data_IF_336067771321
#
_entry.id   IF_336067771321
#
_cell.length_a   1.000
_cell.length_b   1.000
_cell.length_c   1.000
_cell.angle_alpha   90.00
_cell.angle_beta   90.00
_cell.angle_gamma   90.00
#
_symmetry.space_group_name_H-M   'P 1'
#
loop_
_entity.id
_entity.type
_entity.pdbx_description
1 polymer ?
#
# COMPACT_ATOMS: atom_id res chain seq x y z
N UNK A 1 -14.67 7.93 11.12
CA UNK A 1 -12.99 8.38 12.57
C UNK A 1 -12.59 9.33 11.36
N UNK A 2 -12.09 10.54 12.00
CA UNK A 2 -11.20 11.87 11.09
C UNK A 2 -9.79 11.04 10.95
N UNK A 3 -8.75 11.54 10.13
CA UNK A 3 -7.71 11.45 10.35
C UNK A 3 -6.91 11.71 11.64
N UNK A 4 -7.23 12.80 12.32
CA UNK A 4 -6.56 13.32 13.41
C UNK A 4 -6.85 11.88 14.60
N UNK A 5 -8.20 11.55 14.47
CA UNK A 5 -8.48 10.92 15.25
C UNK A 5 -7.77 9.15 15.08
N UNK A 6 -7.33 9.21 14.01
CA UNK A 6 -7.12 7.96 13.73
C UNK A 6 -5.40 8.24 14.13
N UNK A 7 -4.68 9.16 13.98
CA UNK A 7 -3.40 9.44 14.37
C UNK A 7 -3.13 9.31 15.08
N UNK A 8 -3.75 9.95 16.23
CA UNK A 8 -4.03 9.88 18.05
C UNK A 8 -3.66 8.04 18.25
N UNK A 9 -4.65 7.70 17.93
CA UNK A 9 -5.32 6.25 18.13
C UNK A 9 -4.01 5.45 17.93
N UNK A 10 -3.79 5.64 16.82
CA UNK A 10 -2.98 4.33 16.21
C UNK A 10 -1.14 4.82 16.27
N UNK A 11 -0.85 5.82 16.30
CA UNK A 11 0.74 6.38 16.55
C UNK A 11 0.73 7.26 17.58
N UNK A 12 0.19 7.89 18.37
CA UNK A 12 0.06 8.72 19.64
C UNK A 12 0.59 10.26 19.57
N UNK A 13 0.19 10.36 18.05
CA UNK A 13 0.48 11.47 17.47
C UNK A 13 -0.03 12.67 17.58
N UNK A 14 0.16 13.64 17.58
CA UNK A 14 -0.91 14.45 17.73
C UNK A 14 -1.25 15.86 16.73
N UNK A 15 -0.16 15.98 15.76
CA UNK A 15 0.38 15.97 14.58
C UNK A 15 0.81 15.84 13.48
N UNK A 16 0.57 16.25 12.12
CA UNK A 16 0.74 15.44 10.97
C UNK A 16 2.23 16.06 10.88
N UNK A 17 3.19 15.83 10.70
CA UNK A 17 4.58 16.58 9.99
C UNK A 17 4.21 17.03 8.44
N UNK A 18 5.07 18.30 8.14
CA UNK A 18 4.81 18.61 6.87
C UNK A 18 4.24 18.09 5.71
N UNK A 19 3.63 18.48 4.99
CA UNK A 19 3.33 17.80 3.63
C UNK A 19 2.26 16.01 4.23
N UNK A 20 2.49 15.70 4.95
CA UNK A 20 1.16 14.67 5.34
C UNK A 20 -0.11 14.72 5.49
N UNK A 21 -0.56 16.24 5.61
CA UNK A 21 -1.94 16.12 5.92
C UNK A 21 -2.52 16.51 4.13
N UNK A 22 -1.92 17.58 3.62
CA UNK A 22 -2.21 17.62 2.39
C UNK A 22 -1.82 16.58 1.36
N UNK A 23 -1.55 15.70 1.42
CA UNK A 23 -1.56 13.86 1.06
C UNK A 23 -2.36 13.22 0.75
N UNK A 24 -2.53 13.40 2.53
CA UNK A 24 -3.35 12.55 2.89
C UNK A 24 -5.12 12.47 2.53
N UNK A 25 -5.25 14.20 2.56
CA UNK A 25 -6.23 15.17 1.58
C UNK A 25 -7.19 14.69 0.41
N UNK A 26 -5.54 14.72 -0.52
CA UNK A 26 -5.39 14.60 -1.59
C UNK A 26 -6.18 12.89 -2.09
N UNK A 27 -5.20 12.09 -1.30
CA UNK A 27 -5.67 10.75 -1.38
C UNK A 27 -7.43 10.55 -0.62
N UNK A 28 -8.02 11.15 -0.10
CA UNK A 28 -9.20 11.07 0.02
C UNK A 28 -10.04 11.65 -0.25
N UNK A 29 -10.13 12.32 -1.28
CA UNK A 29 -10.83 13.14 -2.21
C UNK A 29 -10.67 12.42 -3.76
N UNK A 30 -10.11 11.14 -3.46
CA UNK A 30 -9.81 10.21 -4.93
C UNK A 30 -8.74 10.59 -6.34
N UNK A 31 -8.02 11.45 -5.25
CA UNK A 31 -6.98 11.69 -6.87
C UNK A 31 -5.88 10.90 -6.47
N UNK A 32 -5.45 10.66 -7.54
CA UNK A 32 -3.88 10.30 -7.49
C UNK A 32 -2.95 11.11 -7.57
N UNK A 33 -1.95 10.84 -6.33
CA UNK A 33 -0.79 12.06 -5.58
C UNK A 33 0.32 10.83 -5.84
N UNK A 34 1.91 11.91 -6.25
CA UNK A 34 2.94 11.67 -6.03
C UNK A 34 3.40 12.29 -5.07
N UNK A 35 3.58 11.64 -3.90
CA UNK A 35 4.50 11.98 -2.74
C UNK A 35 5.97 12.13 -2.99
N UNK A 36 6.74 13.40 -2.57
CA UNK A 36 7.76 13.22 -2.86
C UNK A 36 8.07 13.82 -1.40
N UNK A 37 8.93 13.15 0.07
CA UNK A 37 9.11 13.25 1.08
C UNK A 37 10.47 13.21 1.52
N UNK A 38 11.40 13.68 2.42
CA UNK A 38 12.67 13.36 2.70
C UNK A 38 12.30 11.97 3.54
N UNK A 39 13.62 11.24 3.43
CA UNK A 39 14.26 10.05 4.46
C UNK A 39 13.52 10.52 5.50
N UNK A 40 12.98 9.01 5.83
CA UNK A 40 12.44 9.35 7.35
C UNK A 40 11.44 10.26 8.27
N UNK A 41 10.68 11.02 6.43
CA UNK A 41 9.89 11.66 6.74
C UNK A 41 8.20 11.41 6.74
N UNK A 42 7.84 9.99 7.68
CA UNK A 42 7.19 9.51 7.56
C UNK A 42 6.09 8.89 6.38
N UNK A 43 6.94 7.94 5.14
CA UNK A 43 6.00 7.86 4.40
C UNK A 43 4.63 7.50 4.18
N UNK A 44 4.91 6.36 5.34
CA UNK A 44 3.88 4.98 5.15
C UNK A 44 2.88 5.82 6.36
N UNK A 45 2.27 6.70 7.07
CA UNK A 45 1.55 7.31 7.19
C UNK A 45 0.68 7.90 6.44
N UNK A 46 1.12 8.87 5.13
CA UNK A 46 0.40 9.26 3.82
C UNK A 46 -0.51 8.05 3.48
N UNK A 47 -0.34 7.30 3.27
CA UNK A 47 -1.71 6.46 3.29
C UNK A 47 -2.07 4.98 3.72
N UNK A 48 -1.35 4.82 5.01
CA UNK A 48 -1.88 4.09 6.46
C UNK A 48 -3.13 5.22 7.07
N UNK A 49 -3.11 6.31 7.21
CA UNK A 49 -4.14 6.94 7.69
C UNK A 49 -5.28 7.02 6.63
N UNK A 50 -4.89 7.26 5.73
CA UNK A 50 -6.08 7.73 4.62
C UNK A 50 -7.07 5.97 3.85
N UNK A 51 -6.00 4.76 4.31
CA UNK A 51 -7.04 3.35 4.25
C UNK A 51 -7.42 3.37 5.35
N UNK A 52 -7.44 3.63 6.66
CA UNK A 52 -7.98 3.41 7.78
C UNK A 52 -9.09 4.41 8.23
N UNK A 53 -8.75 5.29 7.37
CA UNK A 53 -10.48 6.20 7.54
C UNK A 53 -11.53 5.89 6.09
N UNK A 54 -11.26 4.84 5.30
CA UNK A 54 -12.31 4.63 4.56
C UNK A 54 -12.64 3.00 4.95
N UNK A 55 -13.42 2.44 4.42
CA UNK A 55 -13.72 1.42 4.26
C UNK A 55 -12.60 0.26 3.46
N UNK A 56 -12.87 -1.10 3.67
CA UNK A 56 -12.00 -1.83 2.43
C UNK A 56 -10.09 -1.94 2.93
N UNK A 57 -9.49 -2.14 1.66
CA UNK A 57 -8.20 -2.86 2.33
C UNK A 57 -7.04 -1.64 1.16
N UNK A 58 -6.27 -1.62 1.67
CA UNK A 58 -5.26 -0.85 0.65
C UNK A 58 -4.33 -1.91 0.36
N UNK A 59 -3.80 -1.92 -0.73
CA UNK A 59 -2.86 -2.72 -1.63
C UNK A 59 -1.57 -2.17 -1.82
N UNK A 60 -0.22 -2.48 -1.21
CA UNK A 60 0.63 -1.55 -0.95
C UNK A 60 1.83 -2.76 -1.78
N UNK A 61 2.06 -1.84 -3.05
CA UNK A 61 3.11 -2.70 -4.17
C UNK A 61 4.56 -2.17 -3.18
N UNK A 62 5.47 -2.77 -2.97
CA UNK A 62 6.77 -2.60 -2.41
C UNK A 62 8.00 -3.64 -3.00
N UNK A 63 8.99 -3.23 -3.64
CA UNK A 63 10.14 -4.17 -3.98
C UNK A 63 10.66 -4.78 -2.66
N UNK A 64 10.54 -4.15 -1.57
CA UNK A 64 11.28 -4.62 -0.30
C UNK A 64 10.92 -5.22 0.71
N UNK A 65 11.05 -7.08 0.42
CA UNK A 65 10.49 -7.29 1.18
C UNK A 65 10.69 -7.82 2.84
N UNK A 66 12.15 -7.23 3.34
CA UNK A 66 12.54 -7.09 4.31
C UNK A 66 11.24 -5.57 5.13
N UNK A 67 11.07 -4.67 4.19
CA UNK A 67 10.33 -3.31 4.52
C UNK A 67 8.83 -3.92 4.51
N UNK A 68 8.49 -4.93 3.63
CA UNK A 68 7.27 -5.09 4.35
C UNK A 68 6.59 -6.17 5.05
N UNK A 69 7.70 -7.02 5.80
CA UNK A 69 7.61 -7.68 6.62
C UNK A 69 7.92 -6.98 7.66
N UNK A 70 8.67 -5.34 8.01
CA UNK A 70 8.51 -4.52 8.96
C UNK A 70 7.37 -4.06 9.41
N UNK A 71 6.55 -3.34 8.04
CA UNK A 71 5.77 -2.80 8.12
C UNK A 71 4.83 -3.49 8.42
N UNK A 72 3.88 -4.77 8.29
CA UNK A 72 3.05 -5.80 8.42
C UNK A 72 3.39 -5.89 10.22
N UNK A 73 4.52 -6.12 10.79
CA UNK A 73 4.55 -6.72 12.09
C UNK A 73 4.26 -5.53 12.93
N UNK A 74 4.46 -4.08 12.39
CA UNK A 74 4.06 -2.73 13.16
C UNK A 74 2.98 -2.10 12.77
N UNK A 75 1.79 -2.78 11.76
CA UNK A 75 0.35 -2.87 11.78
C UNK A 75 0.17 -3.55 12.66
N UNK A 76 0.24 -4.87 12.85
CA UNK A 76 -0.35 -5.77 13.23
C UNK A 76 0.05 -5.68 15.10
N UNK A 77 1.01 -4.97 15.55
CA UNK A 77 1.57 -4.53 16.74
C UNK A 77 0.61 -3.57 17.42
N UNK A 78 -0.08 -2.50 16.37
CA UNK A 78 -1.06 -1.70 16.19
C UNK A 78 -2.53 -2.37 16.31
N UNK A 79 -2.85 -3.55 16.33
CA UNK A 79 -4.39 -4.07 16.32
C UNK A 79 -4.81 -4.16 15.02
N UNK A 80 -4.01 -3.58 13.89
CA UNK A 80 -4.45 -3.30 12.84
C UNK A 80 -4.14 -4.83 11.79
N UNK A 81 -4.78 -5.07 11.37
CA UNK A 81 -4.82 -6.89 10.32
C UNK A 81 -3.61 -6.31 8.71
N UNK A 82 -3.03 -6.50 9.02
CA UNK A 82 -2.23 -6.44 7.41
C UNK A 82 -1.39 -8.14 7.53
N UNK A 83 -1.55 -8.21 6.09
CA UNK A 83 -0.53 -9.17 5.41
C UNK A 83 0.20 -8.95 4.30
N UNK A 84 1.32 -9.63 3.84
CA UNK A 84 2.45 -9.51 2.96
C UNK A 84 2.29 -10.94 2.22
N UNK A 85 2.58 -10.26 0.47
CA UNK A 85 2.70 -11.50 0.10
C UNK A 85 4.12 -11.43 -0.87
N UNK A 86 5.01 -12.45 -1.01
CA UNK A 86 6.08 -12.54 -1.62
C UNK A 86 7.14 -13.60 -1.70
N UNK A 87 8.07 -13.39 -2.50
CA UNK A 87 8.72 -14.78 -2.97
C UNK A 87 9.26 -15.65 -1.90
N UNK A 88 8.84 -16.87 -1.83
CA UNK A 88 9.22 -17.83 -1.07
C UNK A 88 8.14 -18.23 -0.36
N UNK A 89 7.10 -17.75 -0.19
CA UNK A 89 5.71 -18.38 0.31
C UNK A 89 5.02 -19.55 -0.94
N UNK A 90 4.51 -20.28 0.35
CA UNK A 90 4.39 -21.54 -1.01
C UNK A 90 2.68 -21.11 -0.78
N UNK A 91 2.87 -22.00 -2.53
CA UNK A 91 1.01 -21.59 -2.85
C UNK A 91 -0.09 -21.81 -1.84
N UNK A 92 -0.16 -22.73 -1.49
CA UNK A 92 -1.17 -22.47 0.29
C UNK A 92 -1.15 -21.50 0.76
N UNK A 93 0.05 -20.91 1.33
CA UNK A 93 0.40 -19.45 2.21
C UNK A 93 -0.22 -18.70 1.65
N UNK A 94 -0.26 -18.46 0.41
CA UNK A 94 -0.34 -17.13 -0.73
C UNK A 94 -1.62 -17.26 -0.77
N UNK A 95 -2.31 -18.45 -1.16
CA UNK A 95 -4.31 -18.84 -1.33
C UNK A 95 -4.77 -18.36 -0.19
N UNK A 96 -4.27 -18.66 1.35
CA UNK A 96 -4.97 -18.49 2.62
C UNK A 96 -4.91 -17.09 2.58
N UNK A 97 -3.49 -16.42 2.43
CA UNK A 97 -3.86 -14.91 2.72
C UNK A 97 -4.26 -14.11 1.89
N UNK A 98 -4.74 -14.33 0.50
CA UNK A 98 -4.85 -14.14 -0.42
C UNK A 98 -6.77 -13.98 -0.26
N UNK A 99 -7.48 -15.24 0.32
CA UNK A 99 -8.82 -15.10 1.21
C UNK A 99 -9.00 -14.28 2.17
N UNK A 100 -8.23 -14.32 3.17
CA UNK A 100 -8.20 -13.68 3.95
C UNK A 100 -8.39 -11.76 3.94
N UNK A 101 -8.15 -11.81 2.96
CA UNK A 101 -7.76 -10.32 2.13
C UNK A 101 -8.99 -10.19 1.84
N UNK A 102 -9.79 -11.48 1.70
CA UNK A 102 -10.79 -10.74 0.36
C UNK A 102 -12.09 -10.73 1.90
N UNK A 103 -12.09 -12.11 2.67
CA UNK A 103 -13.40 -12.37 3.43
C UNK A 103 -12.78 -11.68 4.94
N UNK A 104 -12.03 -11.46 5.44
CA UNK A 104 -11.19 -11.66 6.49
C UNK A 104 -11.28 -9.95 7.14
N UNK A 105 -11.61 -9.23 6.77
CA UNK A 105 -11.61 -7.44 6.84
C UNK A 105 -10.01 -6.82 7.49
N UNK A 106 -9.03 -7.40 6.64
CA UNK A 106 -7.76 -6.92 6.81
C UNK A 106 -7.54 -5.50 5.78
N UNK A 107 -7.01 -5.44 6.34
CA UNK A 107 -6.63 -3.31 6.20
C UNK A 107 -5.40 -3.28 5.30
N UNK A 108 -4.72 -4.00 5.02
CA UNK A 108 -3.37 -3.61 4.25
C UNK A 108 -2.97 -4.97 3.95
N UNK A 109 -2.99 -5.31 2.41
CA UNK A 109 -2.03 -6.68 1.89
C UNK A 109 -0.61 -5.95 1.21
N UNK A 110 0.55 -6.26 1.59
CA UNK A 110 1.75 -5.90 0.66
C UNK A 110 2.46 -6.95 -0.08
N UNK A 111 2.24 -6.39 -1.28
CA UNK A 111 2.86 -6.95 -2.62
C UNK A 111 4.01 -6.57 -2.92
N UNK A 112 4.83 -7.44 -3.64
CA UNK A 112 5.44 -7.68 -4.46
C UNK A 112 5.48 -7.19 -5.78
N UNK A 113 5.93 -6.53 -7.29
CA UNK A 113 5.45 -6.22 -8.02
C UNK A 113 5.05 -7.13 -8.77
N UNK A 114 6.12 -8.74 -8.93
CA UNK A 114 6.08 -9.65 -9.86
C UNK A 114 4.93 -10.31 -9.46
N UNK A 115 4.18 -10.44 -8.12
CA UNK A 115 3.04 -10.79 -7.87
C UNK A 115 1.70 -10.12 -8.56
N UNK A 116 1.77 -9.16 -8.77
CA UNK A 116 0.57 -8.21 -9.76
C UNK A 116 0.17 -9.07 -11.15
N UNK A 117 1.36 -10.06 -11.62
CA UNK A 117 1.33 -10.54 -12.79
C UNK A 117 0.27 -11.92 -12.36
N UNK A 118 0.40 -12.33 -11.54
CA UNK A 118 -0.02 -14.17 -11.09
C UNK A 118 -1.68 -13.63 -11.08
N UNK A 119 -2.29 -14.65 -12.26
CA UNK A 119 -3.64 -14.89 -12.53
C UNK A 119 -4.41 -15.44 -11.18
N UNK A 120 -3.54 -15.46 -10.00
CA UNK A 120 -4.44 -16.28 -8.66
C UNK A 120 -4.48 -14.85 -8.05
N UNK A 121 -3.36 -13.70 -8.02
CA UNK A 121 -3.63 -12.88 -7.45
C UNK A 121 -4.58 -11.74 -7.83
N UNK A 122 -4.81 -11.63 -9.54
CA UNK A 122 -5.93 -10.81 -10.19
C UNK A 122 -6.78 -11.29 -10.20
N UNK A 123 -7.54 -12.85 -9.97
CA UNK A 123 -8.71 -13.13 -9.65
C UNK A 123 -9.28 -12.52 -8.23
N UNK A 124 -8.35 -12.53 -6.96
CA UNK A 124 -8.87 -12.24 -5.88
C UNK A 124 -8.66 -10.59 -5.91
N UNK A 125 -8.41 -10.12 -6.52
CA UNK A 125 -8.05 -8.66 -6.64
C UNK A 125 -9.38 -7.68 -6.91
N UNK A 126 -9.97 -8.75 -8.04
CA UNK A 126 -11.48 -8.47 -8.26
C UNK A 126 -12.57 -8.40 -7.17
N UNK A 127 -12.56 -9.23 -6.07
CA UNK A 127 -13.15 -9.69 -5.09
C UNK A 127 -13.05 -8.59 -4.07
N UNK A 128 -11.79 -8.09 -3.95
CA UNK A 128 -10.86 -7.34 -2.57
C UNK A 128 -12.00 -5.90 -3.19
N UNK A 129 -12.79 -5.16 -1.65
CA UNK A 129 -13.02 -4.07 -1.97
C UNK A 129 -11.17 -2.94 -1.45
N UNK A 130 -11.19 -2.81 -2.39
CA UNK A 130 -9.67 -1.98 -2.19
C UNK A 130 -9.88 -0.31 -2.36
N UNK A 131 -9.42 0.35 -1.40
CA UNK A 131 -9.88 1.66 -0.87
C UNK A 131 -8.92 2.51 -2.06
N UNK A 132 -7.53 1.77 -1.82
CA UNK A 132 -6.21 2.46 -2.25
C UNK A 132 -4.99 1.54 -2.53
N UNK A 133 -4.67 1.82 -4.24
CA UNK A 133 -3.21 1.33 -4.60
C UNK A 133 -1.98 2.53 -3.52
N UNK A 134 -1.33 1.92 -2.76
CA UNK A 134 0.28 2.38 -2.20
C UNK A 134 1.34 1.80 -3.07
N UNK A 135 2.00 2.91 -3.98
CA UNK A 135 3.12 1.99 -4.76
C UNK A 135 4.91 2.99 -3.46
N UNK A 136 5.34 1.81 -2.72
CA UNK A 136 5.77 2.11 -1.53
C UNK A 136 7.63 2.49 -2.49
N UNK A 137 8.10 3.41 -2.14
CA UNK A 137 9.59 2.99 -3.22
C UNK A 137 9.58 3.55 -4.79
N UNK A 138 8.40 3.96 -4.83
CA UNK A 138 8.00 4.62 -6.56
C UNK A 138 9.65 4.55 -7.74
N UNK A 139 10.49 5.46 -6.82
CA UNK A 139 11.86 5.64 -7.35
C UNK A 139 12.76 4.37 -8.09
N UNK A 140 11.93 3.40 -7.21
CA UNK A 140 12.88 2.22 -7.33
C UNK A 140 12.51 1.98 -8.73
N UNK A 141 11.44 2.15 -9.01
CA UNK A 141 10.55 1.42 -10.99
C UNK A 141 11.90 2.10 -11.69
N UNK A 142 12.47 3.56 -11.72
CA UNK A 142 13.19 3.93 -12.58
C UNK A 142 14.47 3.65 -12.56
N UNK A 143 14.83 3.03 -11.06
CA UNK A 143 16.21 2.60 -11.23
C UNK A 143 16.48 0.93 -11.20
N UNK A 144 15.57 0.41 -11.97
CA UNK A 144 15.18 -0.66 -12.02
C UNK A 144 16.03 -0.87 -13.65
N UNK A 145 15.59 -0.10 -13.88
CA UNK A 145 15.93 0.06 -15.80
C UNK A 145 15.12 -1.00 -16.45
N UNK A 146 15.70 -1.50 -17.44
CA UNK A 146 14.97 -2.36 -18.25
C UNK A 146 13.94 -3.85 -17.43
N UNK A 147 14.99 -3.97 -16.86
CA UNK A 147 14.84 -5.68 -16.24
C UNK A 147 13.41 -5.33 -15.29
N UNK A 148 12.50 -4.37 -14.89
CA UNK A 148 11.72 -3.80 -13.91
C UNK A 148 10.72 -3.33 -15.12
N UNK A 149 10.65 -3.11 -15.75
CA UNK A 149 9.31 -2.44 -16.85
C UNK A 149 8.35 -3.23 -16.85
N UNK A 150 8.47 -4.76 -17.05
CA UNK A 150 7.08 -5.09 -16.98
C UNK A 150 5.85 -4.73 -15.72
N UNK A 151 7.47 -5.17 -14.64
CA UNK A 151 6.72 -5.01 -13.19
C UNK A 151 5.64 -3.97 -13.34
N UNK A 152 6.46 -2.75 -13.67
CA UNK A 152 5.59 -1.35 -13.66
C UNK A 152 4.48 -1.31 -14.69
N UNK A 153 4.76 -1.73 -15.62
CA UNK A 153 3.46 -2.27 -16.83
C UNK A 153 2.58 -2.84 -15.99
N UNK A 154 2.60 -3.89 -15.04
CA UNK A 154 1.56 -4.17 -14.29
C UNK A 154 0.97 -3.54 -13.39
N UNK A 155 1.71 -2.54 -12.82
CA UNK A 155 0.98 -1.59 -11.89
C UNK A 155 -0.10 -0.80 -12.38
N UNK A 156 0.38 -0.18 -13.55
CA UNK A 156 -0.71 0.45 -14.25
C UNK A 156 -1.47 -0.17 -14.76
N UNK A 157 -1.91 -1.67 -14.71
CA UNK A 157 -3.09 -2.35 -15.35
C UNK A 157 -3.79 -2.37 -14.44
N UNK A 158 -2.95 -2.50 -12.84
CA UNK A 158 -4.29 -2.11 -12.05
C UNK A 158 -5.35 -1.30 -11.83
N UNK A 159 -5.15 -0.22 -12.63
CA UNK A 159 -6.23 0.72 -13.38
C UNK A 159 -7.86 -0.11 -13.84
N UNK A 160 -7.06 -1.09 -14.45
CA UNK A 160 -8.15 -1.81 -14.97
C UNK A 160 -9.15 -2.49 -14.63
N UNK A 161 -8.47 -3.10 -13.68
CA UNK A 161 -8.60 -4.05 -12.69
C UNK A 161 -9.91 -3.03 -11.40
N UNK A 162 -9.23 -1.69 -11.68
CA UNK A 162 -10.24 -0.98 -10.00
C UNK A 162 -10.17 0.20 -10.86
N UNK A 163 -10.44 0.80 -11.66
CA UNK A 163 -10.78 2.18 -12.37
C UNK A 163 -11.11 3.34 -10.83
N UNK A 164 -11.82 3.43 -10.60
CA UNK A 164 -11.92 4.32 -9.14
C UNK A 164 -11.37 4.37 -8.34
N UNK A 165 -10.45 3.28 -8.12
CA UNK A 165 -9.68 3.36 -6.63
C UNK A 165 -8.48 4.55 -6.84
N UNK A 166 -7.57 5.04 -6.00
CA UNK A 166 -6.69 6.55 -6.34
C UNK A 166 -5.32 5.49 -5.83
N UNK A 167 -4.39 6.18 -6.90
CA UNK A 167 -3.16 5.62 -6.55
C UNK A 167 -2.22 6.68 -5.73
N UNK A 168 -1.25 6.31 -4.72
CA UNK A 168 -0.80 7.09 -4.09
C UNK A 168 1.04 6.44 -4.19
N UNK A 169 1.63 7.37 -5.00
CA UNK A 169 3.20 6.88 -5.66
C UNK A 169 4.15 7.70 -4.56
N UNK A 170 5.05 6.99 -3.38
CA UNK A 170 5.95 7.68 -2.61
C UNK A 170 7.46 7.18 -2.85
N UNK A 171 7.72 8.22 -2.67
CA UNK A 171 9.26 8.19 -2.80
C UNK A 171 10.18 9.49 -1.96
N UNK A 172 11.71 8.82 -1.63
CA UNK A 172 12.01 9.82 -0.93
C UNK A 172 12.59 10.87 -2.16
N UNK A 173 12.76 12.08 -1.17
CA UNK A 173 13.56 13.41 -1.80
C UNK A 173 15.16 12.81 -2.34
N UNK A 174 15.75 13.41 -3.24
CA UNK A 174 17.09 13.27 -2.86
C UNK A 174 17.78 14.57 -1.74
N UNK A 175 18.84 13.99 -1.09
CA UNK A 175 19.16 15.02 -0.41
C UNK A 175 20.41 15.23 -0.55
#
# INVERSE_FOLDING_TARGET
MDIHQILIKYWGHTEFRPLQEDIITNVLEGKDTLALLPTGGGKSICFQVPALAKEGICVVISPLIALMKDQVENLLKRNIKAAAIFSGMTHREIDITLDNCVYGNYKFLYVSPERIETDLFKARLEKMNVNLFAIDESHCISQWGYDFRPSYLNIAKLREYKPDVPFLALTATAT
#
